data_IF_561272286463
#
_entry.id   IF_561272286463
#
_cell.length_a   1.000
_cell.length_b   1.000
_cell.length_c   1.000
_cell.angle_alpha   90.00
_cell.angle_beta   90.00
_cell.angle_gamma   90.00
#
_symmetry.space_group_name_H-M   'P 1'
#
loop_
_entity.id
_entity.type
_entity.pdbx_description
1 polymer ?
#
# COMPACT_ATOMS: atom_id res chain seq x y z
N UNK A 1 21.65 -9.12 -5.90
CA UNK A 1 21.21 -9.93 -5.32
C UNK A 1 19.43 -9.89 -5.02
N UNK A 2 18.71 -11.33 -4.99
CA UNK A 2 17.43 -11.05 -4.61
C UNK A 2 17.11 -12.42 -3.57
N UNK A 3 18.10 -12.09 -2.74
CA UNK A 3 18.45 -13.14 -1.74
C UNK A 3 18.43 -12.33 -0.23
N UNK A 4 17.38 -11.46 -0.16
CA UNK A 4 16.79 -10.52 1.11
C UNK A 4 18.23 -10.33 2.23
N UNK A 5 19.32 -10.72 1.96
CA UNK A 5 20.64 -10.12 2.84
C UNK A 5 20.67 -9.40 3.09
N UNK A 6 20.36 -7.52 1.90
CA UNK A 6 20.94 -6.86 1.92
C UNK A 6 19.52 -5.88 2.78
N UNK A 7 18.47 -6.07 2.64
CA UNK A 7 17.29 -5.52 3.61
C UNK A 7 17.23 -5.80 5.11
N UNK A 8 18.05 -7.17 5.49
CA UNK A 8 18.07 -7.48 6.79
C UNK A 8 19.38 -6.87 7.57
N UNK A 9 20.57 -6.67 6.83
CA UNK A 9 21.42 -5.89 7.16
C UNK A 9 21.18 -4.05 7.42
N UNK A 10 20.96 -4.07 6.08
CA UNK A 10 20.17 -2.50 6.16
C UNK A 10 19.30 -1.56 7.25
N UNK A 11 18.24 -2.65 7.39
CA UNK A 11 16.82 -2.42 8.02
C UNK A 11 16.88 -3.25 9.78
N UNK A 12 17.69 -3.68 10.21
CA UNK A 12 17.61 -4.75 11.09
C UNK A 12 17.70 -4.19 12.80
N UNK A 13 17.81 -2.62 12.46
CA UNK A 13 18.05 -1.61 14.00
C UNK A 13 16.56 -0.91 13.83
N UNK A 14 15.87 -0.93 12.36
CA UNK A 14 14.59 -0.38 12.35
C UNK A 14 13.40 -0.76 12.79
N UNK A 15 12.52 0.11 13.50
CA UNK A 15 11.39 -0.02 14.40
C UNK A 15 10.49 1.24 13.20
N UNK A 16 9.27 0.76 12.85
CA UNK A 16 8.08 1.41 12.92
C UNK A 16 7.26 0.93 11.67
N UNK A 17 6.97 1.76 10.58
CA UNK A 17 6.06 1.35 9.40
C UNK A 17 7.21 0.91 8.32
N UNK A 18 7.61 -0.43 7.50
CA UNK A 18 8.26 -0.44 6.28
C UNK A 18 6.43 -0.13 5.21
N UNK A 19 6.81 0.73 4.19
CA UNK A 19 6.17 0.55 3.22
C UNK A 19 7.17 -0.60 1.54
N UNK A 20 6.26 -1.34 1.68
CA UNK A 20 7.39 -2.39 0.63
C UNK A 20 6.07 -2.85 -0.49
N UNK A 21 7.11 -3.57 -1.50
CA UNK A 21 6.17 -4.10 -2.85
C UNK A 21 5.35 -5.90 -2.44
N UNK A 22 5.70 -6.22 -1.63
CA UNK A 22 5.42 -7.66 -0.72
C UNK A 22 6.47 -8.66 -1.49
N UNK A 23 8.14 -7.67 -1.21
CA UNK A 23 8.80 -9.00 -1.85
C UNK A 23 9.48 -9.77 -0.82
N UNK A 24 9.29 -10.54 -1.30
CA UNK A 24 9.92 -12.01 0.58
C UNK A 24 10.69 -11.83 0.34
N UNK A 25 11.73 -11.33 0.13
CA UNK A 25 13.06 -10.50 1.07
C UNK A 25 12.88 -9.89 2.03
N UNK A 26 12.15 -9.04 2.20
CA UNK A 26 11.75 -8.51 3.37
C UNK A 26 10.90 -9.29 4.81
N UNK A 27 10.47 -10.46 4.02
CA UNK A 27 9.36 -10.92 5.61
C UNK A 27 10.42 -11.47 7.04
N UNK A 28 11.79 -11.49 6.98
CA UNK A 28 12.19 -11.69 8.32
C UNK A 28 12.22 -10.46 9.00
N UNK A 29 11.99 -9.52 8.02
CA UNK A 29 12.28 -8.14 8.95
C UNK A 29 11.02 -7.52 9.93
N UNK A 30 9.71 -8.60 9.72
CA UNK A 30 8.74 -8.37 9.82
C UNK A 30 8.42 -9.44 11.02
N UNK A 31 9.37 -10.34 11.36
CA UNK A 31 8.76 -11.08 12.32
C UNK A 31 9.20 -11.12 13.85
N UNK A 32 10.24 -10.38 14.33
CA UNK A 32 10.59 -9.73 15.27
C UNK A 32 9.71 -8.83 15.92
N UNK A 33 8.13 -7.96 15.27
CA UNK A 33 7.09 -7.36 15.70
C UNK A 33 7.92 -6.03 15.50
N UNK A 34 9.36 -5.31 15.27
CA UNK A 34 9.74 -4.09 15.36
C UNK A 34 9.03 -3.72 14.15
N UNK A 35 9.08 -4.02 13.29
CA UNK A 35 8.12 -2.98 11.70
C UNK A 35 6.45 -3.68 11.67
N UNK A 36 6.12 -2.83 11.56
CA UNK A 36 4.63 -2.71 10.96
C UNK A 36 4.71 -3.06 9.51
N UNK A 37 4.38 -3.84 8.57
CA UNK A 37 4.27 -3.96 7.06
C UNK A 37 3.12 -2.93 6.76
N UNK A 38 3.27 -2.55 5.69
CA UNK A 38 2.58 -1.40 4.87
C UNK A 38 2.71 -2.12 3.50
N UNK A 39 1.67 -2.77 2.57
CA UNK A 39 1.81 -3.21 1.41
C UNK A 39 1.29 -1.87 0.20
N UNK A 40 2.60 -1.59 -0.85
CA UNK A 40 2.41 -0.81 -1.76
C UNK A 40 1.16 -0.52 -2.86
N UNK A 41 0.66 0.42 -2.66
CA UNK A 41 -0.61 0.85 -3.60
C UNK A 41 -0.09 0.84 -5.09
N UNK A 42 1.22 1.35 -5.20
CA UNK A 42 1.25 1.61 -6.52
C UNK A 42 1.82 0.10 -7.49
N UNK A 43 2.15 -0.77 -6.40
CA UNK A 43 2.38 -2.32 -6.59
C UNK A 43 1.36 -2.73 -7.04
N UNK A 44 0.02 -2.95 -5.94
CA UNK A 44 -0.83 -3.44 -6.12
C UNK A 44 -1.94 -2.85 -7.36
N UNK A 45 -1.79 -1.73 -7.60
CA UNK A 45 -2.52 -1.04 -8.75
C UNK A 45 -1.76 -1.90 -9.92
N UNK A 46 -1.07 -1.82 -10.28
CA UNK A 46 0.56 -2.19 -11.56
C UNK A 46 -0.23 -3.37 -11.70
N UNK A 47 -0.51 -4.60 -11.18
CA UNK A 47 -1.03 -5.55 -11.16
C UNK A 47 -2.08 -6.07 -11.40
N UNK A 48 -2.95 -5.25 -10.87
CA UNK A 48 -4.74 -5.11 -11.57
C UNK A 48 -4.74 -5.03 -12.60
N UNK A 49 -4.05 -3.26 -13.56
CA UNK A 49 -3.77 -3.15 -14.51
C UNK A 49 -3.62 -4.27 -15.37
N UNK A 50 -2.13 -5.08 -15.07
CA UNK A 50 -1.97 -5.87 -15.75
C UNK A 50 -2.95 -6.61 -16.58
N UNK A 51 -3.73 -7.18 -15.44
CA UNK A 51 -4.69 -8.12 -16.02
C UNK A 51 -5.40 -7.14 -16.52
N UNK A 52 -6.26 -6.20 -16.46
CA UNK A 52 -6.50 -5.04 -16.91
C UNK A 52 -6.89 -5.40 -18.16
N UNK A 53 -5.89 -5.14 -18.90
CA UNK A 53 -5.18 -5.15 -19.78
C UNK A 53 -5.00 -5.84 -21.10
N UNK A 54 -5.04 -7.18 -20.70
CA UNK A 54 -5.10 -8.56 -20.92
C UNK A 54 -6.42 -9.03 -21.44
N UNK A 55 -7.36 -8.61 -20.15
CA UNK A 55 -8.71 -9.01 -20.00
C UNK A 55 -9.19 -8.01 -18.71
N UNK A 56 -10.38 -6.95 -19.57
CA UNK A 56 -11.25 -6.37 -19.43
C UNK A 56 -12.17 -6.67 -18.70
N UNK A 57 -12.57 -6.58 -17.22
CA UNK A 57 -13.62 -6.96 -16.45
C UNK A 57 -13.80 -5.83 -15.37
N UNK A 58 -15.36 -6.12 -15.20
CA UNK A 58 -15.91 -5.26 -14.13
C UNK A 58 -15.55 -5.16 -12.95
N UNK A 59 -14.39 -6.09 -12.35
CA UNK A 59 -13.84 -5.93 -11.15
C UNK A 59 -12.71 -5.54 -11.35
N UNK A 60 -11.88 -5.66 -12.33
CA UNK A 60 -10.53 -5.05 -12.36
C UNK A 60 -10.51 -3.45 -13.09
N UNK A 61 -11.74 -2.89 -12.96
CA UNK A 61 -12.19 -1.67 -13.70
C UNK A 61 -12.75 -0.78 -12.14
N UNK A 62 -13.76 -2.00 -11.76
CA UNK A 62 -14.01 -1.44 -9.97
C UNK A 62 -12.64 -0.80 -9.08
N UNK A 63 -11.79 -2.21 -9.27
CA UNK A 63 -10.43 -1.89 -8.25
C UNK A 63 -9.55 -0.79 -8.78
N UNK A 64 -9.39 -0.86 -10.22
CA UNK A 64 -8.74 0.46 -10.38
C UNK A 64 -9.34 2.13 -10.00
N UNK A 65 -10.88 1.99 -10.14
CA UNK A 65 -11.54 3.29 -9.81
C UNK A 65 -11.20 3.63 -8.37
N UNK A 66 -11.31 2.53 -6.98
CA UNK A 66 -11.01 2.69 -5.89
C UNK A 66 -9.94 2.90 -5.71
N UNK A 67 -8.79 2.34 -6.04
CA UNK A 67 -7.48 2.87 -5.74
C UNK A 67 -7.00 3.83 -6.53
N UNK A 68 -7.47 4.75 -7.52
CA UNK A 68 -7.44 6.21 -7.90
C UNK A 68 -8.24 6.92 -6.94
N UNK A 69 -9.84 6.96 -6.40
CA UNK A 69 -10.02 7.91 -5.34
C UNK A 69 -9.21 7.94 -3.87
N UNK A 70 -8.20 6.28 -3.84
CA UNK A 70 -7.44 7.06 -2.87
C UNK A 70 -6.54 7.71 -3.40
N UNK A 71 -6.01 8.01 -4.34
CA UNK A 71 -4.94 9.04 -4.71
C UNK A 71 -5.65 10.55 -4.99
N UNK A 72 -6.66 10.33 -5.55
CA UNK A 72 -7.34 11.59 -5.63
C UNK A 72 -7.78 12.04 -4.15
N UNK A 73 -7.95 11.53 -3.15
CA UNK A 73 -7.84 11.96 -1.50
C UNK A 73 -6.35 12.15 -0.78
N UNK A 74 -5.11 11.65 -1.03
CA UNK A 74 -4.12 12.01 -1.21
C UNK A 74 -3.29 13.05 -1.71
N UNK A 75 -4.59 13.24 -2.72
CA UNK A 75 -3.77 14.80 -3.64
C UNK A 75 -4.38 15.55 -3.06
N UNK A 76 -5.86 15.95 -2.14
CA UNK A 76 -6.19 16.46 -1.64
C UNK A 76 -5.76 17.00 -0.65
N UNK A 77 -5.16 16.43 0.21
CA UNK A 77 -4.85 16.59 1.53
C UNK A 77 -3.24 16.88 1.86
N UNK A 78 -2.78 16.68 0.41
CA UNK A 78 -1.20 16.90 -0.03
C UNK A 78 -0.68 18.54 0.70
N UNK A 79 0.19 18.57 1.61
CA UNK A 79 0.17 19.63 2.10
C UNK A 79 -0.23 20.54 3.39
N UNK A 80 -1.04 19.68 4.14
CA UNK A 80 -1.35 19.64 5.19
C UNK A 80 -0.84 19.24 6.42
N UNK A 81 -1.11 19.51 7.53
CA UNK A 81 -0.25 19.18 8.42
C UNK A 81 -0.32 17.70 9.10
N UNK A 82 0.46 16.92 9.30
CA UNK A 82 0.21 15.50 9.47
C UNK A 82 -0.79 15.02 10.42
N UNK A 83 -1.75 15.55 11.43
CA UNK A 83 -2.61 15.40 12.14
C UNK A 83 -3.92 15.66 11.42
N UNK A 84 -4.01 16.53 10.19
CA UNK A 84 -4.93 16.94 9.19
C UNK A 84 -5.20 15.66 8.45
N UNK A 85 -4.44 15.16 7.79
CA UNK A 85 -3.97 14.27 6.88
C UNK A 85 -4.58 13.15 7.37
N UNK A 86 -4.26 12.74 8.59
CA UNK A 86 -4.69 11.67 9.45
C UNK A 86 -6.14 11.42 9.84
N UNK A 87 -6.92 12.63 10.31
CA UNK A 87 -8.26 12.76 10.28
C UNK A 87 -9.16 13.04 8.95
N UNK A 88 -8.26 13.13 7.94
CA UNK A 88 -8.72 12.91 6.49
C UNK A 88 -8.84 12.14 6.10
N UNK A 89 -7.88 10.92 5.87
CA UNK A 89 -7.66 9.71 6.18
C UNK A 89 -8.73 8.84 6.61
N UNK A 90 -8.68 8.93 8.02
CA UNK A 90 -9.68 8.20 9.08
C UNK A 90 -11.05 8.39 8.03
N UNK A 91 -11.56 9.98 7.99
CA UNK A 91 -12.72 9.64 7.47
C UNK A 91 -13.16 9.55 5.99
N UNK A 92 -11.98 9.28 5.17
CA UNK A 92 -12.63 9.70 3.77
C UNK A 92 -12.15 7.99 3.28
N UNK A 93 -10.77 7.89 4.12
CA UNK A 93 -9.92 6.58 3.01
C UNK A 93 -10.65 5.34 3.89
N UNK A 94 -10.99 5.24 4.94
CA UNK A 94 -11.03 3.86 5.91
C UNK A 94 -12.30 3.39 5.53
N UNK A 95 -13.35 4.16 5.27
CA UNK A 95 -14.98 3.35 4.68
C UNK A 95 -14.60 3.19 2.86
N UNK A 96 -13.63 3.59 2.25
CA UNK A 96 -12.84 2.78 0.97
C UNK A 96 -12.02 1.79 0.96
N UNK A 97 -10.90 2.15 2.14
CA UNK A 97 -10.33 0.77 2.28
C UNK A 97 -11.35 -0.65 2.68
N UNK A 98 -11.90 -0.52 3.92
CA UNK A 98 -13.35 -1.70 3.69
C UNK A 98 -13.90 -1.98 2.93
N UNK A 99 -13.89 -1.31 1.80
CA UNK A 99 -14.98 -1.66 0.48
C UNK A 99 -13.76 -2.71 -0.45
N UNK A 100 -12.81 -2.06 -0.08
CA UNK A 100 -11.64 -2.89 -1.03
C UNK A 100 -11.06 -4.23 -0.46
N UNK A 101 -11.40 -4.15 0.60
CA UNK A 101 -10.87 -5.56 1.83
C UNK A 101 -12.54 -6.61 1.20
N UNK A 102 -13.53 -6.19 1.33
CA UNK A 102 -14.37 -7.00 1.04
C UNK A 102 -15.19 -7.19 -0.29
N UNK A 103 -14.26 -6.27 -1.47
CA UNK A 103 -14.16 -6.90 -3.07
C UNK A 103 -13.11 -7.88 -3.19
#
# INVERSE_FOLDING_TARGET
>A
DRNGILPLTHLGCFSGVLQADAYAGFNELYRNGGITEAACWAHARRKIHDVHVRIPSAPTEEALEQIGQLYAIEADIRGMPAEQRLAERQRKMKPLLKSLESW
#
